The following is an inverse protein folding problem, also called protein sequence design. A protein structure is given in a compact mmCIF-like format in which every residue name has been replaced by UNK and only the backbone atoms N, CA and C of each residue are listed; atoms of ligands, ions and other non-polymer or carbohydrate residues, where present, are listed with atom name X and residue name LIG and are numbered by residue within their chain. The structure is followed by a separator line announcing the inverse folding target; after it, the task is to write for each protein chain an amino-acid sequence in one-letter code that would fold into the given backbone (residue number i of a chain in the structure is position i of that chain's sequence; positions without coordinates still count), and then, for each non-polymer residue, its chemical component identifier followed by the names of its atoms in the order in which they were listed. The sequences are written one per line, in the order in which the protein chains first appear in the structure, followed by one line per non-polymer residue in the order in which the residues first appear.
data_IF_624308093381
#
_entry.id   IF_624308093381
#
_cell.length_a   1.000
_cell.length_b   1.000
_cell.length_c   1.000
_cell.angle_alpha   90.00
_cell.angle_beta   90.00
_cell.angle_gamma   90.00
#
_symmetry.space_group_name_H-M   'P 1'
#
loop_
_entity.id
_entity.type
_entity.pdbx_description
1 polymer ?
#
# COMPACT_ATOMS: atom_id res chain seq x y z
N UNK A 1 5.82 -18.79 10.07
CA UNK A 1 5.06 -17.53 9.60
C UNK A 1 4.44 -17.06 11.02
N UNK A 2 4.31 -17.05 12.27
CA UNK A 2 3.61 -17.00 13.25
C UNK A 2 3.48 -15.70 13.48
N UNK A 3 4.51 -14.72 13.04
CA UNK A 3 4.61 -13.21 13.16
C UNK A 3 5.39 -12.66 11.57
N UNK A 4 4.63 -11.35 11.67
CA UNK A 4 5.33 -10.53 10.39
C UNK A 4 6.98 -10.14 10.58
N UNK A 5 7.38 -10.27 9.58
CA UNK A 5 9.12 -9.73 9.69
C UNK A 5 9.49 -8.84 10.18
N UNK A 6 8.66 -7.56 9.91
CA UNK A 6 9.21 -6.80 10.90
C UNK A 6 9.23 -6.48 12.30
N UNK A 7 8.35 -6.90 12.94
CA UNK A 7 8.29 -7.14 13.88
C UNK A 7 9.45 -8.09 15.03
N UNK A 8 9.72 -9.25 14.06
CA UNK A 8 10.92 -9.83 14.11
C UNK A 8 12.69 -9.21 13.73
N UNK A 9 12.30 -8.50 13.15
CA UNK A 9 13.55 -7.78 12.41
C UNK A 9 13.47 -6.64 13.86
N UNK A 10 12.95 -5.87 14.80
CA UNK A 10 12.58 -5.06 15.35
C UNK A 10 13.55 -5.57 16.53
N UNK A 11 13.15 -6.57 16.46
CA UNK A 11 13.69 -7.12 17.81
C UNK A 11 14.92 -7.95 17.86
N UNK A 12 15.38 -8.41 16.87
CA UNK A 12 16.62 -8.68 16.35
C UNK A 12 18.01 -7.82 16.50
N UNK A 13 16.70 -6.62 15.47
CA UNK A 13 18.02 -5.21 15.71
C UNK A 13 18.39 -4.65 16.87
N UNK A 14 17.22 -4.35 17.98
CA UNK A 14 17.30 -4.44 19.06
C UNK A 14 18.68 -5.09 20.01
N UNK A 15 17.99 -6.48 19.79
CA UNK A 15 19.24 -7.41 20.62
C UNK A 15 20.83 -6.93 20.29
N UNK A 16 21.11 -6.85 18.99
CA UNK A 16 21.97 -6.31 18.30
C UNK A 16 23.04 -4.80 18.45
N UNK A 17 22.35 -4.34 19.47
CA UNK A 17 22.93 -3.20 19.51
C UNK A 17 24.27 -2.48 18.71
N UNK A 18 25.26 -3.55 18.85
CA UNK A 18 26.69 -3.38 18.24
C UNK A 18 26.70 -3.63 16.92
N UNK A 19 25.80 -3.64 16.04
CA UNK A 19 25.99 -3.67 14.60
C UNK A 19 26.32 -2.49 14.21
N UNK A 20 26.92 -2.05 12.85
CA UNK A 20 26.94 -0.80 11.82
C UNK A 20 25.35 -0.77 10.81
N UNK A 21 25.44 0.73 11.06
CA UNK A 21 24.66 0.36 9.78
C UNK A 21 24.74 -0.19 8.37
N UNK A 22 25.72 -0.37 8.15
CA UNK A 22 25.99 -1.68 6.47
C UNK A 22 25.61 -2.60 7.20
N UNK A 23 25.56 -3.82 8.39
CA UNK A 23 25.49 -4.71 8.75
C UNK A 23 23.59 -5.20 8.65
N UNK A 24 23.47 -3.76 9.70
CA UNK A 24 21.92 -3.58 9.55
C UNK A 24 21.17 -3.58 8.34
N UNK A 25 21.37 -3.10 7.36
CA UNK A 25 20.91 -2.88 6.50
C UNK A 25 21.17 -4.24 5.36
N UNK A 26 22.14 -4.66 5.35
CA UNK A 26 22.54 -6.39 4.92
C UNK A 26 21.60 -6.68 5.36
N UNK A 27 21.40 -7.34 7.12
CA UNK A 27 20.39 -8.03 7.41
C UNK A 27 18.85 -7.74 6.96
N UNK A 28 18.39 -6.70 7.06
CA UNK A 28 17.29 -6.58 6.72
C UNK A 28 16.82 -6.69 5.87
N UNK A 29 17.83 -6.52 4.30
CA UNK A 29 17.37 -6.54 2.86
C UNK A 29 17.37 -8.04 2.64
N UNK A 30 18.17 -8.53 3.19
CA UNK A 30 18.93 -9.78 2.97
C UNK A 30 17.43 -10.77 3.15
N UNK A 31 16.82 -10.51 5.01
CA UNK A 31 15.78 -11.38 4.83
C UNK A 31 14.77 -11.04 4.64
N UNK A 32 14.57 -9.75 3.59
CA UNK A 32 13.42 -9.52 3.25
C UNK A 32 13.09 -10.37 1.81
N UNK A 33 14.06 -10.31 1.35
CA UNK A 33 14.69 -10.98 -0.02
C UNK A 33 14.06 -12.59 0.34
N UNK A 34 15.04 -13.28 1.29
CA UNK A 34 14.92 -14.28 1.50
C UNK A 34 12.80 -14.92 1.93
N UNK A 35 12.13 -13.99 2.29
CA UNK A 35 10.96 -13.93 2.31
C UNK A 35 10.46 -13.53 1.23
N UNK A 36 10.65 -12.65 0.44
CA UNK A 36 10.45 -12.67 -1.16
C UNK A 36 9.67 -13.43 -2.35
N UNK A 37 11.20 -14.11 -2.39
CA UNK A 37 12.05 -15.27 -2.98
C UNK A 37 11.94 -16.31 -2.73
N UNK A 38 11.34 -16.82 -1.61
CA UNK A 38 11.04 -18.38 -0.99
C UNK A 38 10.47 -19.36 -2.01
N UNK A 39 9.40 -19.11 -2.44
CA UNK A 39 9.10 -19.98 -3.59
C UNK A 39 10.40 -20.22 -4.65
N UNK A 40 10.73 -19.18 -5.30
CA UNK A 40 11.84 -19.33 -6.29
C UNK A 40 12.96 -19.82 -5.74
N UNK A 41 13.58 -19.61 -4.36
CA UNK A 41 14.52 -20.26 -3.77
C UNK A 41 14.64 -22.30 -3.07
N UNK A 42 13.70 -22.19 -2.90
CA UNK A 42 12.90 -23.29 -2.48
C UNK A 42 13.18 -24.17 -3.80
N UNK A 43 12.54 -23.79 -4.78
CA UNK A 43 12.72 -24.69 -6.10
C UNK A 43 14.18 -24.72 -6.67
N UNK A 44 14.53 -23.33 -6.65
CA UNK A 44 15.95 -23.39 -7.15
C UNK A 44 17.09 -24.44 -6.34
N UNK A 45 17.32 -24.42 -5.11
CA UNK A 45 17.73 -25.42 -4.31
C UNK A 45 17.13 -26.91 -4.03
N UNK A 46 16.55 -27.58 -4.92
CA UNK A 46 15.85 -28.43 -4.83
C UNK A 46 15.21 -28.74 -4.07
N UNK A 47 14.62 -28.17 -3.16
CA UNK A 47 13.82 -27.69 -1.80
C UNK A 47 12.05 -28.09 -2.54
N UNK A 48 11.95 -28.47 -2.72
CA UNK A 48 10.54 -29.00 -4.07
C UNK A 48 9.12 -29.19 -2.88
N UNK A 49 9.37 -29.81 -1.48
CA UNK A 49 8.65 -29.70 -0.49
C UNK A 49 8.43 -28.32 0.51
N UNK A 50 9.39 -27.55 0.09
CA UNK A 50 9.06 -26.15 1.10
C UNK A 50 8.60 -25.53 0.16
N UNK A 51 8.42 -25.22 -1.15
CA UNK A 51 8.21 -23.95 -1.94
C UNK A 51 7.02 -23.57 -1.83
N UNK A 52 5.95 -24.18 -0.87
CA UNK A 52 4.60 -23.99 -0.21
C UNK A 52 4.59 -23.84 0.94
N UNK A 53 5.81 -24.37 1.80
CA UNK A 53 5.81 -24.36 3.03
C UNK A 53 6.76 -24.04 3.96
N UNK A 54 7.35 -22.35 3.27
CA UNK A 54 8.42 -22.00 4.22
C UNK A 54 9.02 -22.15 5.62
N UNK A 55 7.80 -22.49 6.47
CA UNK A 55 7.48 -22.68 7.74
C UNK A 55 8.29 -23.64 8.42
N UNK A 56 8.56 -24.43 7.00
CA UNK A 56 8.95 -25.93 7.86
C UNK A 56 10.39 -25.83 7.39
N UNK A 57 11.29 -24.72 6.62
CA UNK A 57 12.59 -24.78 6.81
C UNK A 57 13.46 -24.82 7.86
N UNK A 58 14.42 -25.79 7.98
CA UNK A 58 16.00 -26.20 8.53
C UNK A 58 16.06 -25.09 8.26
N UNK A 59 17.28 -25.26 9.32
CA UNK A 59 18.39 -23.99 9.25
C UNK A 59 19.58 -24.43 7.95
N UNK A 60 19.68 -25.30 7.50
CA UNK A 60 20.48 -26.04 6.16
C UNK A 60 19.57 -25.48 5.77
N UNK A 61 18.41 -25.12 4.90
CA UNK A 61 16.99 -25.11 4.36
C UNK A 61 17.92 -23.18 4.05
N UNK A 62 18.27 -22.56 5.12
CA UNK A 62 18.00 -21.29 5.25
C UNK A 62 19.28 -20.44 5.08
N UNK A 63 19.97 -21.98 5.29
CA UNK A 63 21.78 -21.70 4.16
C UNK A 63 21.58 -21.49 2.78
N UNK A 64 21.03 -22.60 2.34
CA UNK A 64 20.82 -22.91 0.99
C UNK A 64 20.04 -21.89 0.09
N UNK A 65 18.68 -20.97 0.93
CA UNK A 65 18.16 -20.20 0.25
C UNK A 65 19.07 -18.87 0.27
N UNK A 66 19.68 -18.59 1.27
CA UNK A 66 20.80 -17.52 1.30
C UNK A 66 21.74 -17.50 0.21
N UNK A 67 22.31 -19.34 0.04
CA UNK A 67 22.97 -19.74 -0.97
C UNK A 67 22.86 -18.89 -2.03
N UNK A 68 21.32 -18.97 -2.69
CA UNK A 68 21.11 -19.20 -4.25
C UNK A 68 20.73 -17.80 -4.06
N UNK A 69 20.53 -17.27 -2.80
CA UNK A 69 20.11 -15.43 -3.30
C UNK A 69 21.15 -14.74 -3.56
N UNK A 70 22.40 -14.59 -3.02
CA UNK A 70 23.56 -14.36 -2.77
C UNK A 70 24.64 -14.75 -4.38
N UNK A 71 23.90 -16.00 -5.28
CA UNK A 71 23.95 -16.50 -6.61
C UNK A 71 23.35 -15.78 -7.67
N UNK A 72 22.22 -15.01 -7.28
CA UNK A 72 21.55 -14.38 -8.20
C UNK A 72 21.71 -12.62 -8.15
N UNK A 73 22.16 -12.57 -6.84
CA UNK A 73 22.71 -11.32 -7.03
C UNK A 73 24.01 -10.99 -7.48
N UNK A 74 25.22 -12.03 -7.32
CA UNK A 74 26.31 -11.54 -7.01
C UNK A 74 26.71 -12.39 -8.63
N UNK A 75 26.55 -13.45 -9.17
CA UNK A 75 26.62 -14.41 -10.13
C UNK A 75 27.97 -15.39 -8.83
N UNK A 76 28.10 -15.57 -7.77
CA UNK A 76 29.11 -16.62 -7.17
C UNK A 76 28.53 -16.97 -5.77
N UNK A 77 28.73 -18.46 -5.55
CA UNK A 77 28.20 -18.96 -4.28
C UNK A 77 29.01 -18.35 -3.40
N UNK A 78 28.32 -18.12 -2.19
CA UNK A 78 29.63 -17.78 -0.61
C UNK A 78 30.35 -18.87 -0.63
N UNK A 79 31.64 -19.10 0.03
CA UNK A 79 32.73 -19.87 0.56
C UNK A 79 32.38 -19.90 2.26
N UNK A 80 31.41 -20.73 2.09
CA UNK A 80 30.72 -21.44 3.52
C UNK A 80 30.66 -22.91 3.49
N UNK A 81 31.13 -23.58 4.87
CA UNK A 81 30.73 -24.95 4.56
C UNK A 81 29.51 -25.27 4.36
N UNK A 82 28.23 -25.03 4.80
CA UNK A 82 27.23 -24.64 4.83
C UNK A 82 26.51 -24.96 3.40
N UNK A 83 27.86 -24.84 3.02
CA UNK A 83 27.49 -24.45 1.03
C UNK A 83 28.42 -25.18 0.01
N UNK A 84 29.18 -26.33 0.41
CA UNK A 84 30.58 -27.02 -0.27
C UNK A 84 29.25 -27.73 -1.08
N UNK A 85 27.88 -28.45 -0.46
CA UNK A 85 27.28 -28.81 -1.66
C UNK A 85 26.64 -28.43 -2.45
N UNK A 86 26.77 -27.18 -2.89
CA UNK A 86 25.89 -25.91 -3.35
C UNK A 86 26.29 -26.02 -4.54
N UNK A 87 25.88 -26.55 -5.87
CA UNK A 87 26.90 -26.35 -7.41
C UNK A 87 25.52 -24.90 -8.08
N UNK A 88 26.90 -24.31 -8.39
CA UNK A 88 26.23 -22.99 -9.38
C UNK A 88 25.57 -23.32 -10.56
N UNK A 89 25.58 -24.11 -11.19
CA UNK A 89 25.30 -25.26 -12.39
C UNK A 89 23.58 -25.05 -12.47
N UNK A 90 23.68 -25.95 -11.02
CA UNK A 90 22.46 -26.86 -10.67
C UNK A 90 20.91 -25.70 -10.88
N UNK A 91 21.68 -24.72 -9.63
CA UNK A 91 21.01 -23.24 -10.00
C UNK A 91 20.54 -22.61 -11.11
N UNK A 92 21.27 -22.83 -11.81
CA UNK A 92 21.03 -21.77 -12.83
C UNK A 92 20.40 -22.46 -14.33
N UNK A 93 20.63 -23.90 -14.19
CA UNK A 93 19.80 -24.76 -14.68
C UNK A 93 18.57 -25.20 -13.85
N UNK A 94 18.24 -25.33 -12.50
CA UNK A 94 16.75 -24.83 -12.14
C UNK A 94 15.92 -23.69 -12.01
N UNK A 95 17.00 -22.57 -12.80
CA UNK A 95 15.83 -21.39 -12.95
C UNK A 95 15.16 -21.29 -14.60
N UNK A 96 16.26 -21.26 -15.25
CA UNK A 96 15.71 -22.21 -16.67
C UNK A 96 14.62 -23.09 -16.81
N UNK A 97 14.36 -23.60 -15.99
CA UNK A 97 13.66 -25.05 -16.05
C UNK A 97 12.49 -24.25 -14.65
N UNK A 98 12.12 -23.18 -14.33
CA UNK A 98 11.37 -22.76 -13.13
C UNK A 98 10.23 -22.75 -14.33
N UNK A 99 8.95 -22.94 -13.60
CA UNK A 99 7.56 -22.50 -14.54
C UNK A 99 7.28 -20.80 -14.01
N UNK A 100 6.62 -20.34 -14.19
CA UNK A 100 6.45 -18.71 -14.35
C UNK A 100 6.06 -18.37 -12.98
N UNK A 101 5.33 -19.07 -12.62
CA UNK A 101 4.67 -19.30 -10.85
C UNK A 101 5.60 -19.68 -10.08
N UNK A 102 6.12 -20.02 -10.34
CA UNK A 102 7.71 -20.15 -9.43
C UNK A 102 9.01 -19.18 -9.65
N UNK A 103 9.22 -18.85 -10.50
CA UNK A 103 9.86 -17.56 -11.33
C UNK A 103 9.16 -16.30 -11.04
N UNK A 104 8.18 -15.71 -10.60
CA UNK A 104 7.53 -15.04 -9.96
C UNK A 104 7.35 -15.38 -8.34
N UNK A 105 7.42 -16.09 -7.99
CA UNK A 105 7.78 -16.10 -7.06
C UNK A 105 6.03 -15.35 -5.46
N UNK A 106 4.68 -15.53 -6.25
CA UNK A 106 4.08 -15.21 -5.42
C UNK A 106 3.26 -16.46 -4.35
N UNK A 107 2.46 -16.43 -3.50
CA UNK A 107 1.85 -17.36 -2.83
C UNK A 107 1.05 -18.17 -4.54
N UNK A 108 0.43 -19.74 -4.58
CA UNK A 108 -0.19 -20.19 -5.49
C UNK A 108 -1.69 -19.86 -5.68
N UNK A 109 -1.91 -19.54 -4.62
CA UNK A 109 -3.62 -19.04 -5.04
C UNK A 109 -3.65 -17.81 -5.50
N UNK A 110 -2.63 -16.56 -5.14
CA UNK A 110 -2.83 -15.36 -5.66
C UNK A 110 -2.16 -15.51 -7.26
N UNK A 111 -1.10 -16.40 -7.59
CA UNK A 111 -0.75 -16.45 -9.16
C UNK A 111 -1.95 -16.74 -9.71
N UNK A 112 -2.76 -17.86 -9.57
CA UNK A 112 -3.75 -18.43 -10.16
C UNK A 112 -5.00 -17.19 -10.44
N UNK A 113 -5.43 -16.54 -9.33
CA UNK A 113 -6.11 -15.68 -9.25
C UNK A 113 -6.05 -14.01 -10.01
N UNK A 114 -4.46 -14.18 -9.82
CA UNK A 114 -4.28 -12.74 -10.22
C UNK A 114 -3.56 -12.50 -12.04
N UNK A 115 -3.54 -13.90 -12.32
CA UNK A 115 -3.26 -14.72 -13.98
C UNK A 115 -4.75 -14.49 -14.23
N UNK A 116 -5.82 -15.05 -13.92
CA UNK A 116 -7.28 -14.84 -14.10
C UNK A 116 -7.71 -13.23 -14.55
N UNK A 117 -7.72 -12.75 -13.17
CA UNK A 117 -8.11 -11.16 -13.57
C UNK A 117 -7.36 -10.32 -14.09
N UNK A 118 -5.68 -10.06 -14.69
CA UNK A 118 -5.28 -9.52 -15.22
C UNK A 118 -4.34 -10.05 -16.41
N UNK A 119 -4.12 -11.44 -16.57
CA UNK A 119 -4.17 -12.16 -17.76
C UNK A 119 -2.51 -11.81 -18.38
N UNK A 120 -2.63 -10.86 -19.49
CA UNK A 120 -0.89 -10.28 -19.98
C UNK A 120 -0.31 -9.85 -18.99
N UNK A 121 -1.18 -8.43 -17.77
CA UNK A 121 -0.32 -7.83 -17.09
C UNK A 121 0.53 -8.25 -16.37
N UNK A 122 -0.28 -9.52 -15.84
CA UNK A 122 0.03 -10.46 -14.73
C UNK A 122 1.65 -10.30 -13.92
N UNK A 123 2.26 -10.89 -15.13
CA UNK A 123 3.75 -11.26 -15.00
C UNK A 123 4.51 -10.11 -14.91
N UNK A 124 4.28 -8.73 -15.46
CA UNK A 124 5.12 -7.33 -15.34
C UNK A 124 4.36 -7.19 -13.70
N UNK A 125 3.20 -7.21 -13.31
CA UNK A 125 2.92 -6.83 -12.18
C UNK A 125 3.64 -7.37 -11.35
N UNK A 126 3.98 -8.98 -10.75
CA UNK A 126 4.14 -9.81 -10.29
C UNK A 126 5.82 -9.09 -9.82
N UNK A 127 6.54 -8.72 -10.95
CA UNK A 127 7.84 -8.78 -11.24
C UNK A 127 8.38 -6.92 -10.27
N UNK A 128 7.14 -6.25 -10.50
CA UNK A 128 7.10 -5.12 -10.24
C UNK A 128 6.94 -4.71 -8.55
N UNK A 129 6.23 -5.72 -8.43
CA UNK A 129 5.43 -6.31 -6.94
C UNK A 129 6.95 -6.96 -5.81
N UNK A 130 7.78 -7.59 -6.82
CA UNK A 130 8.78 -7.94 -6.06
C UNK A 130 9.74 -6.57 -5.79
N UNK A 131 10.31 -5.82 -6.30
CA UNK A 131 10.85 -5.14 -6.16
C UNK A 131 10.72 -4.16 -4.68
N UNK A 132 11.96 -3.60 -4.73
CA UNK A 132 11.72 -2.79 -3.32
C UNK A 132 11.05 -1.50 -3.63
N UNK A 133 10.36 -0.99 -2.87
CA UNK A 133 9.56 0.07 -3.27
C UNK A 133 10.12 1.39 -2.86
N UNK A 134 10.07 2.45 -3.28
CA UNK A 134 10.96 3.95 -3.31
C UNK A 134 9.93 4.64 -2.15
N UNK A 135 10.58 5.79 -1.44
CA UNK A 135 9.89 5.91 -0.31
C UNK A 135 9.09 7.31 -0.72
N UNK A 136 7.94 7.62 -0.60
CA UNK A 136 7.15 9.23 -0.39
C UNK A 136 6.86 9.55 0.49
N UNK A 137 6.94 10.80 0.46
CA UNK A 137 6.32 11.86 1.39
C UNK A 137 5.26 12.73 0.43
N UNK A 138 3.77 13.33 1.37
CA UNK A 138 2.77 13.80 0.76
C UNK A 138 3.21 15.68 1.20
N UNK A 139 3.39 16.52 0.57
CA UNK A 139 4.04 17.97 1.21
C UNK A 139 2.28 18.27 2.07
N UNK A 140 2.21 19.31 2.81
CA UNK A 140 1.32 19.62 3.50
C UNK A 140 0.81 21.04 2.97
N UNK A 141 0.30 21.12 2.17
CA UNK A 141 0.26 22.40 1.32
C UNK A 141 -0.66 23.38 2.10
N UNK A 142 -1.30 23.30 3.84
CA UNK A 142 -1.48 24.35 4.29
C UNK A 142 -0.04 25.04 5.46
N UNK A 143 1.15 24.29 5.02
CA UNK A 143 2.17 24.82 6.08
C UNK A 143 3.02 24.84 5.07
N UNK A 144 3.21 24.56 4.14
CA UNK A 144 4.61 24.26 3.09
C UNK A 144 4.35 23.85 1.38
N UNK A 145 5.35 24.24 0.53
CA UNK A 145 5.42 23.89 -0.44
C UNK A 145 6.40 22.75 -0.34
N UNK A 146 6.59 22.67 -1.79
CA UNK A 146 7.96 21.00 -2.12
C UNK A 146 8.83 21.47 -2.11
N UNK A 147 9.48 22.95 -2.42
CA UNK A 147 10.34 23.30 -2.44
C UNK A 147 11.21 23.53 -1.37
N UNK A 148 10.29 24.11 -0.59
CA UNK A 148 10.70 24.51 0.65
C UNK A 148 10.73 23.63 1.75
N UNK A 149 9.86 22.55 1.28
CA UNK A 149 10.25 20.85 2.27
C UNK A 149 11.55 20.38 1.94
N UNK A 150 11.81 20.57 0.50
CA UNK A 150 12.73 20.06 -0.06
C UNK A 150 14.30 20.68 0.70
N UNK A 151 14.09 22.14 0.65
CA UNK A 151 14.98 22.43 1.53
C UNK A 151 15.83 22.38 2.54
N UNK A 152 14.75 22.09 3.69
CA UNK A 152 14.52 22.23 4.82
C UNK A 152 15.03 20.39 5.18
N UNK A 153 14.91 19.51 4.37
CA UNK A 153 15.04 18.09 4.54
C UNK A 153 16.57 18.21 3.71
N UNK A 154 16.96 18.78 3.33
CA UNK A 154 18.23 18.73 2.37
C UNK A 154 19.08 19.50 3.21
N UNK A 155 19.07 20.59 4.61
CA UNK A 155 20.12 21.45 4.75
C UNK A 155 19.92 20.16 6.33
N UNK A 156 19.37 18.79 6.81
CA UNK A 156 19.23 17.75 7.53
C UNK A 156 20.27 16.40 6.74
N UNK A 157 21.06 16.49 5.60
CA UNK A 157 21.76 15.52 5.14
C UNK A 157 20.64 14.77 4.04
N UNK A 158 19.12 14.87 4.14
CA UNK A 158 17.80 14.34 3.68
C UNK A 158 17.62 14.59 2.01
N UNK A 159 18.11 14.04 0.91
CA UNK A 159 17.64 14.39 0.13
C UNK A 159 16.33 13.65 -0.72
N UNK A 160 15.31 15.06 -0.82
CA UNK A 160 14.09 14.73 -1.35
C UNK A 160 13.76 15.51 -2.44
N UNK A 161 13.30 14.45 -3.52
CA UNK A 161 13.44 15.04 -5.25
C UNK A 161 11.75 15.15 -5.46
N UNK A 162 11.18 15.97 -6.05
CA UNK A 162 9.99 15.95 -6.69
C UNK A 162 9.69 14.96 -7.71
N UNK A 163 8.16 14.74 -7.23
CA UNK A 163 7.41 13.55 -8.54
C UNK A 163 6.86 13.99 -9.58
N UNK A 164 7.57 13.51 -10.68
CA UNK A 164 6.54 13.99 -11.31
C UNK A 164 5.05 13.88 -12.12
N UNK A 165 4.16 14.34 -12.12
CA UNK A 165 2.78 13.98 -12.02
C UNK A 165 2.31 14.18 -10.67
N UNK A 166 2.84 14.41 -9.94
CA UNK A 166 1.94 14.21 -8.40
C UNK A 166 2.71 15.63 -7.70
N UNK A 167 1.68 16.51 -7.31
CA UNK A 167 2.21 17.85 -7.11
C UNK A 167 3.03 17.72 -5.92
N UNK A 168 2.32 17.15 -4.69
CA UNK A 168 2.49 17.50 -3.59
C UNK A 168 3.66 15.99 -3.52
N UNK A 169 3.86 15.30 -4.39
CA UNK A 169 5.13 14.40 -3.73
C UNK A 169 6.68 14.67 -3.57
N UNK A 170 7.44 14.01 -2.65
CA UNK A 170 8.51 14.21 -3.07
C UNK A 170 9.11 12.36 -2.43
N UNK A 171 9.99 12.38 -3.07
CA UNK A 171 10.83 11.07 -3.69
C UNK A 171 12.06 10.99 -2.49
N UNK A 172 12.06 10.20 -1.29
CA UNK A 172 12.88 10.35 -0.44
C UNK A 172 13.47 9.07 -0.30
N UNK A 173 15.37 9.06 -0.28
CA UNK A 173 16.36 8.62 -0.48
C UNK A 173 16.51 7.97 0.73
N UNK A 174 16.35 8.06 2.19
CA UNK A 174 16.82 8.26 3.40
C UNK A 174 15.69 8.01 4.37
N UNK A 175 15.46 7.52 5.33
CA UNK A 175 14.41 6.93 5.99
C UNK A 175 14.21 7.51 7.26
N UNK A 176 15.92 6.70 8.30
CA UNK A 176 16.26 7.06 9.94
C UNK A 176 15.71 8.01 10.27
N UNK A 177 15.87 9.04 9.81
CA UNK A 177 16.06 10.36 10.50
C UNK A 177 14.25 11.27 10.05
N UNK A 178 13.77 10.73 9.10
CA UNK A 178 12.72 12.06 8.42
C UNK A 178 11.76 12.03 9.50
N UNK A 179 11.24 10.95 10.85
CA UNK A 179 10.66 11.82 12.11
C UNK A 179 11.12 12.61 12.55
N UNK A 180 12.00 12.46 12.65
CA UNK A 180 12.69 13.58 13.91
C UNK A 180 13.16 15.12 13.54
N UNK A 181 12.95 15.29 11.68
CA UNK A 181 13.17 16.75 11.17
C UNK A 181 12.30 17.99 12.02
N UNK A 182 12.34 18.69 12.18
CA UNK A 182 11.13 19.79 11.96
C UNK A 182 10.30 19.68 11.33
N UNK A 183 10.36 19.79 9.97
CA UNK A 183 9.49 19.58 9.00
C UNK A 183 8.54 18.95 9.11
N UNK A 184 8.92 17.38 9.66
CA UNK A 184 8.15 16.65 10.49
C UNK A 184 7.23 17.10 11.54
N UNK A 185 7.63 17.50 12.46
CA UNK A 185 7.58 18.10 13.80
C UNK A 185 6.47 19.30 13.27
N UNK A 186 6.58 20.08 12.81
CA UNK A 186 5.75 21.01 12.50
C UNK A 186 4.81 20.78 10.99
N UNK A 187 4.81 19.44 11.07
CA UNK A 187 3.68 19.05 9.91
C UNK A 187 4.05 19.52 8.49
N UNK A 188 4.64 19.60 8.00
CA UNK A 188 4.86 20.27 6.87
C UNK A 188 4.79 19.15 5.86
N UNK A 189 5.08 18.13 6.34
CA UNK A 189 4.71 16.91 5.40
C UNK A 189 3.55 15.45 5.99
N UNK A 190 2.94 14.72 5.78
CA UNK A 190 3.20 13.25 5.92
C UNK A 190 3.31 11.98 5.01
N UNK A 191 4.12 10.72 5.36
CA UNK A 191 4.46 9.52 4.93
C UNK A 191 3.25 9.20 4.26
N UNK A 192 3.34 8.83 2.64
CA UNK A 192 2.34 8.68 2.11
C UNK A 192 2.86 8.11 0.01
N UNK A 193 2.56 7.19 0.18
CA UNK A 193 3.23 6.55 -1.53
C UNK A 193 2.46 7.65 -2.55
N UNK A 194 2.71 7.92 -3.42
CA UNK A 194 2.48 8.93 -4.88
C UNK A 194 1.48 8.27 -5.45
N UNK A 195 1.07 7.50 -5.47
CA UNK A 195 -0.01 6.33 -5.83
C UNK A 195 -1.31 6.96 -5.35
N UNK A 196 -0.54 6.33 -3.98
CA UNK A 196 -2.02 6.90 -2.98
C UNK A 196 -2.56 8.66 -2.86
N UNK A 197 -1.31 9.33 -3.05
CA UNK A 197 -1.68 10.75 -3.38
C UNK A 197 -3.07 11.10 -4.40
N UNK A 198 -2.42 10.41 -5.32
CA UNK A 198 -3.58 10.60 -6.73
C UNK A 198 -5.29 10.45 -6.57
N UNK A 199 -5.48 9.69 -4.94
CA UNK A 199 -7.20 9.47 -5.18
C UNK A 199 -7.42 10.53 -4.39
N UNK A 200 -7.49 11.30 -3.77
CA UNK A 200 -8.11 12.22 -2.82
C UNK A 200 -8.30 13.74 -4.30
N UNK A 201 -7.48 14.16 -4.89
CA UNK A 201 -7.44 14.48 -6.22
C UNK A 201 -9.18 14.19 -6.52
N UNK A 202 -9.00 12.93 -7.61
CA UNK A 202 -10.15 12.84 -7.92
C UNK A 202 -11.85 13.53 -7.50
N UNK A 203 -11.62 13.71 -6.18
CA UNK A 203 -12.71 13.83 -5.66
C UNK A 203 -13.06 15.45 -6.25
N UNK A 204 -12.20 16.37 -7.06
CA UNK A 204 -12.78 17.67 -7.31
C UNK A 204 -12.97 18.71 -6.20
N UNK A 205 -11.97 18.71 -5.20
CA UNK A 205 -12.76 19.45 -3.92
C UNK A 205 -12.53 20.69 -4.52
N UNK A 206 -12.75 21.71 -3.76
CA UNK A 206 -13.04 23.26 -3.68
C UNK A 206 -14.16 23.46 -2.10
N UNK A 207 -12.61 24.61 -2.04
CA UNK A 207 -12.74 25.33 -0.56
C UNK A 207 -14.65 25.83 -0.48
N UNK A 208 -14.49 25.38 1.15
CA UNK A 208 -16.30 25.42 1.66
C UNK A 208 -16.91 24.20 1.51
N UNK A 209 -16.62 23.08 0.87
CA UNK A 209 -17.20 21.88 0.64
C UNK A 209 -17.53 20.94 1.69
N UNK A 210 -18.49 20.14 2.01
CA UNK A 210 -18.61 19.21 3.03
C UNK A 210 -18.18 18.00 2.55
N UNK A 211 -17.09 17.63 3.24
CA UNK A 211 -16.85 16.34 2.77
C UNK A 211 -17.03 14.91 4.06
N UNK A 212 -16.51 13.46 3.58
CA UNK A 212 -16.54 12.78 4.67
C UNK A 212 -15.69 11.61 3.87
N UNK A 213 -14.94 11.05 4.97
CA UNK A 213 -14.04 9.71 4.50
C UNK A 213 -14.33 8.98 5.43
N UNK A 214 -14.64 7.97 4.96
CA UNK A 214 -15.58 7.09 5.88
C UNK A 214 -15.07 6.19 5.73
N UNK A 215 -13.91 5.68 5.69
CA UNK A 215 -12.67 4.50 6.06
C UNK A 215 -11.44 5.43 6.22
N UNK A 216 -11.57 6.38 7.40
CA UNK A 216 -10.38 7.41 7.09
C UNK A 216 -9.18 6.80 7.71
N UNK A 217 -9.36 5.54 8.21
CA UNK A 217 -8.09 4.72 9.15
C UNK A 217 -6.99 5.99 10.24
N UNK A 218 -5.69 5.98 10.06
CA UNK A 218 -4.83 7.01 10.66
C UNK A 218 -5.07 8.36 10.07
N UNK A 219 -6.25 8.56 8.72
CA UNK A 219 -5.99 9.90 8.58
C UNK A 219 -5.32 10.55 7.50
N UNK A 220 -4.53 9.65 6.73
CA UNK A 220 -3.46 10.04 5.55
C UNK A 220 -4.76 10.78 4.57
N UNK A 221 -5.28 10.46 3.85
CA UNK A 221 -6.10 11.27 3.00
C UNK A 221 -7.08 12.14 3.60
N UNK A 222 -7.64 11.89 4.97
CA UNK A 222 -8.00 13.44 4.93
C UNK A 222 -7.71 14.33 5.43
N UNK A 223 -6.35 14.35 6.20
CA UNK A 223 -5.79 15.29 6.05
C UNK A 223 -5.08 15.92 4.15
N UNK A 224 -4.85 14.88 3.57
CA UNK A 224 -5.04 15.75 2.42
C UNK A 224 -6.41 16.66 1.85
N UNK A 225 -7.54 15.93 2.30
CA UNK A 225 -8.63 16.29 1.79
C UNK A 225 -8.59 17.94 2.42
N UNK A 226 -8.32 18.04 3.61
CA UNK A 226 -8.35 19.16 4.60
C UNK A 226 -7.20 20.16 4.10
N UNK A 227 -6.23 19.89 3.24
CA UNK A 227 -4.87 20.93 2.78
C UNK A 227 -5.90 21.53 1.16
N UNK A 228 -6.41 20.40 0.70
CA UNK A 228 -7.20 20.99 -0.85
C UNK A 228 -8.27 21.66 -0.68
N UNK A 229 -9.14 21.67 0.97
CA UNK A 229 -9.94 22.68 1.05
C UNK A 229 -9.41 24.01 1.48
N UNK A 230 -8.10 24.34 1.56
CA UNK A 230 -8.00 25.22 2.36
C UNK A 230 -7.86 25.55 3.91
N UNK A 231 -8.26 24.70 4.77
CA UNK A 231 -9.04 24.43 6.05
C UNK A 231 -10.09 25.23 5.79
N UNK A 232 -11.52 25.34 4.90
CA UNK A 232 -12.51 25.97 4.71
C UNK A 232 -13.58 24.88 3.97
N UNK A 233 -14.89 24.91 4.90
CA UNK A 233 -15.54 23.70 4.70
C UNK A 233 -15.50 22.45 6.05
N UNK A 234 -15.99 21.51 5.47
CA UNK A 234 -15.64 20.46 6.68
C UNK A 234 -15.66 19.22 6.66
N UNK A 235 -15.07 18.09 6.87
CA UNK A 235 -14.10 17.18 6.95
C UNK A 235 -14.34 16.40 8.00
N UNK A 236 -15.78 15.49 7.41
CA UNK A 236 -15.98 14.28 8.67
C UNK A 236 -15.47 12.97 8.42
N UNK A 237 -14.50 12.86 9.65
CA UNK A 237 -13.71 10.97 9.12
C UNK A 237 -14.22 10.30 9.90
N UNK A 238 -14.56 8.70 9.50
CA UNK A 238 -14.95 7.94 10.07
C UNK A 238 -14.33 6.32 9.82
N UNK A 239 -14.40 5.83 10.98
CA UNK A 239 -13.60 4.57 11.45
C UNK A 239 -14.53 3.55 12.59
N UNK A 240 -14.25 2.50 12.31
CA UNK A 240 -14.83 1.13 12.85
C UNK A 240 -13.56 1.27 14.04
N UNK A 241 -12.52 2.02 14.41
CA UNK A 241 -11.37 1.96 14.48
C UNK A 241 -11.05 2.96 15.84
N UNK A 242 -11.39 2.88 17.15
CA UNK A 242 -11.42 4.23 17.76
C UNK A 242 -9.89 4.84 17.81
N UNK A 243 -8.76 4.11 17.96
CA UNK A 243 -7.53 4.07 17.98
C UNK A 243 -6.71 4.79 16.59
N UNK A 244 -7.23 4.48 15.47
CA UNK A 244 -6.64 5.25 14.46
C UNK A 244 -7.66 6.69 14.46
N UNK A 245 -8.81 6.40 14.80
CA UNK A 245 -9.22 8.29 15.02
C UNK A 245 -8.39 9.05 15.50
N UNK A 246 -7.97 8.56 16.84
CA UNK A 246 -7.02 9.19 18.00
C UNK A 246 -6.19 9.98 17.15
N UNK A 247 -5.15 8.77 16.62
CA UNK A 247 -3.94 8.85 15.46
C UNK A 247 -4.42 10.25 14.61
N UNK A 248 -5.09 9.65 14.10
CA UNK A 248 -5.83 11.17 13.34
C UNK A 248 -6.23 12.17 14.18
N UNK A 249 -6.61 12.75 15.03
CA UNK A 249 -6.49 13.45 15.92
C UNK A 249 -5.41 14.43 16.29
N UNK A 250 -4.33 13.48 16.64
CA UNK A 250 -3.20 14.07 16.51
C UNK A 250 -2.43 14.16 15.59
N UNK A 251 -2.37 14.17 14.59
CA UNK A 251 -1.80 13.99 13.02
C UNK A 251 -2.43 15.17 12.58
N UNK A 252 -3.86 15.68 12.72
CA UNK A 252 -4.60 16.74 12.35
C UNK A 252 -3.92 17.75 13.26
N UNK A 253 -4.20 17.92 14.58
CA UNK A 253 -2.96 18.96 15.16
C UNK A 253 -1.87 19.35 15.17
N UNK A 254 -0.98 18.18 14.31
CA UNK A 254 0.31 18.73 13.65
C UNK A 254 0.00 19.16 12.78
N UNK A 255 -0.26 18.70 11.97
CA UNK A 255 -0.71 19.45 10.69
C UNK A 255 -1.64 21.05 10.12
N UNK A 256 -2.20 21.27 11.75
CA UNK A 256 -2.91 21.94 11.13
C UNK A 256 -4.22 22.03 10.48
N UNK A 257 -4.94 21.06 10.33
CA UNK A 257 -5.85 20.46 9.96
C UNK A 257 -6.92 20.78 10.75
N UNK A 258 -7.60 22.39 10.70
CA UNK A 258 -8.89 22.62 11.65
C UNK A 258 -10.30 21.89 11.43
N UNK A 259 -10.27 21.71 9.64
CA UNK A 259 -11.62 20.97 9.55
C UNK A 259 -11.90 19.91 9.40
N UNK A 260 -11.08 18.97 10.33
CA UNK A 260 -11.37 18.06 10.74
C UNK A 260 -12.18 17.19 11.87
N UNK A 261 -13.31 16.65 11.49
CA UNK A 261 -14.24 16.11 12.88
C UNK A 261 -14.11 14.69 12.70
N UNK A 262 -13.31 14.00 13.56
CA UNK A 262 -13.83 12.99 13.29
C UNK A 262 -14.63 11.86 14.68
N UNK A 263 -15.14 10.80 14.10
CA UNK A 263 -16.26 10.10 14.45
C UNK A 263 -16.65 8.28 14.63
N UNK A 264 -16.61 7.85 15.39
CA UNK A 264 -16.21 6.63 15.47
C UNK A 264 -17.97 5.80 14.87
N UNK A 265 -17.56 4.64 14.08
CA UNK A 265 -19.01 4.12 13.80
C UNK A 265 -19.25 2.66 14.71
N UNK A 266 -20.00 3.61 15.42
CA UNK A 266 -20.33 2.27 16.38
C UNK A 266 -21.69 1.00 16.56
N UNK A 267 -22.00 2.03 15.14
CA UNK A 267 -23.29 0.84 14.36
C UNK A 267 -23.90 1.30 12.86
N UNK A 268 -24.65 1.00 12.20
CA UNK A 268 -25.38 1.66 11.30
C UNK A 268 -25.82 2.80 11.31
N UNK A 269 -26.65 3.46 12.51
CA UNK A 269 -27.03 4.43 12.76
C UNK A 269 -26.23 5.57 12.49
N UNK A 270 -24.85 5.27 12.77
CA UNK A 270 -23.45 6.85 12.95
C UNK A 270 -24.09 6.93 10.93
N UNK A 271 -23.98 5.92 10.51
CA UNK A 271 -23.96 6.05 8.88
C UNK A 271 -25.40 6.46 8.38
N UNK A 272 -26.61 6.18 8.55
CA UNK A 272 -27.55 6.47 8.50
C UNK A 272 -28.07 8.17 8.49
N UNK A 273 -27.01 8.35 9.38
CA UNK A 273 -27.38 9.93 10.30
C UNK A 273 -26.84 10.52 9.12
N UNK A 274 -26.40 10.62 8.44
CA UNK A 274 -25.56 10.93 7.57
C UNK A 274 -25.83 11.12 6.31
N UNK A 275 -27.03 10.72 5.89
CA UNK A 275 -27.97 10.76 4.71
C UNK A 275 -27.65 11.75 3.98
N UNK A 276 -27.38 11.73 2.56
CA UNK A 276 -27.62 13.32 1.60
C UNK A 276 -26.26 14.67 2.25
N UNK A 277 -25.76 14.42 3.12
CA UNK A 277 -25.10 15.74 3.86
C UNK A 277 -23.74 16.27 3.21
N UNK A 278 -23.53 15.43 2.18
CA UNK A 278 -21.76 15.82 1.96
C UNK A 278 -22.24 16.18 0.43
N UNK A 279 -21.08 17.18 0.28
CA UNK A 279 -20.94 17.13 -1.46
C UNK A 279 -20.13 16.27 -1.98
N UNK A 280 -18.90 15.52 -1.17
CA UNK A 280 -17.85 14.73 -1.73
C UNK A 280 -18.04 13.49 -0.58
N UNK A 281 -17.71 12.40 -0.96
CA UNK A 281 -17.29 10.99 -0.33
C UNK A 281 -16.48 10.08 -1.18
N UNK A 282 -15.63 10.20 0.44
CA UNK A 282 -14.35 9.22 0.04
C UNK A 282 -14.26 7.78 0.53
N UNK A 283 -14.41 6.47 -0.18
CA UNK A 283 -14.71 5.65 0.52
C UNK A 283 -13.17 4.99 0.07
N UNK A 284 -12.43 4.84 0.61
CA UNK A 284 -10.95 4.56 0.76
C UNK A 284 -10.97 3.13 1.71
N UNK A 285 -11.61 2.12 0.85
CA UNK A 285 -12.12 1.17 1.36
C UNK A 285 -11.64 -0.46 2.14
N UNK A 286 -11.66 -1.18 3.33
CA UNK A 286 -10.67 -2.35 3.55
C UNK A 286 -10.31 -3.22 2.13
N UNK A 287 -9.28 -3.64 1.88
CA UNK A 287 -9.23 -4.23 0.69
C UNK A 287 -7.65 -5.43 0.61
N UNK A 288 -7.30 -6.52 0.10
CA UNK A 288 -6.34 -7.07 0.57
C UNK A 288 -5.05 -6.78 0.58
N UNK A 289 -5.00 -5.01 0.02
CA UNK A 289 -3.54 -4.81 -0.19
C UNK A 289 -2.36 -5.64 -0.89
N UNK A 290 -2.96 -5.96 -2.04
CA UNK A 290 -2.23 -6.73 -3.33
C UNK A 290 -1.37 -5.42 -3.79
N UNK A 291 -2.05 -4.56 -4.14
CA UNK A 291 -0.72 -3.51 -4.56
C UNK A 291 0.45 -2.61 -4.05
N UNK A 292 0.46 -2.86 -2.45
CA UNK A 292 1.34 -2.38 -1.66
C UNK A 292 2.48 -3.90 -1.21
N UNK A 293 2.42 -4.85 -1.60
CA UNK A 293 2.86 -5.82 -1.38
C UNK A 293 4.58 -5.56 -1.50
N UNK A 294 4.81 -4.91 -2.06
CA UNK A 294 6.53 -4.20 -2.47
C UNK A 294 6.97 -3.84 -0.98
N UNK A 295 5.91 -3.21 -0.33
CA UNK A 295 6.63 -2.50 0.94
C UNK A 295 6.49 -3.60 1.99
N UNK A 296 5.82 -4.43 2.37
CA UNK A 296 5.74 -5.37 3.20
C UNK A 296 5.85 -7.13 2.17
N UNK A 297 6.56 -7.89 1.81
CA UNK A 297 7.14 -8.27 1.52
C UNK A 297 6.24 -10.03 2.08
N UNK A 298 6.63 -9.53 3.28
CA UNK A 298 5.88 -11.04 3.94
C UNK A 298 4.44 -10.92 3.80
N UNK A 299 3.22 -9.98 3.68
CA UNK A 299 2.19 -9.81 3.87
C UNK A 299 1.93 -10.85 2.59
N UNK A 300 2.23 -10.86 1.41
CA UNK A 300 1.68 -12.15 0.53
C UNK A 300 1.62 -13.15 1.26
N UNK A 301 2.49 -13.81 1.80
CA UNK A 301 2.09 -15.03 2.27
C UNK A 301 1.17 -15.31 3.75
N UNK A 302 0.88 -13.97 3.96
CA UNK A 302 -0.21 -13.85 5.31
C UNK A 302 -1.65 -13.57 4.89
N UNK A 303 -1.71 -13.85 3.35
CA UNK A 303 -2.88 -13.28 2.97
C UNK A 303 -3.41 -14.39 2.23
N UNK A 304 -4.85 -14.93 2.47
CA UNK A 304 -5.54 -15.88 2.04
C UNK A 304 -6.60 -15.65 0.83
N UNK A 305 -6.93 -16.59 0.48
CA UNK A 305 -7.87 -16.83 -0.85
C UNK A 305 -9.35 -16.29 0.16
N UNK A 306 -9.83 -16.78 0.96
CA UNK A 306 -10.94 -16.66 1.31
C UNK A 306 -10.81 -15.29 2.08
N UNK A 307 -9.77 -14.84 2.60
CA UNK A 307 -10.42 -13.27 2.66
C UNK A 307 -10.36 -12.06 2.17
N UNK A 308 -9.78 -12.45 0.71
CA UNK A 308 -10.24 -11.48 -0.83
C UNK A 308 -11.53 -11.53 -0.95
N UNK A 309 -11.92 -13.09 -0.60
CA UNK A 309 -13.87 -13.52 -1.24
C UNK A 309 -14.75 -11.98 0.14
N UNK A 310 -14.18 -12.50 1.55
CA UNK A 310 -14.56 -11.50 2.65
C UNK A 310 -14.93 -9.87 2.34
N UNK A 311 -13.55 -9.73 2.06
CA UNK A 311 -13.17 -8.30 1.80
C UNK A 311 -14.27 -8.21 0.27
N UNK A 312 -14.06 -8.65 -0.58
CA UNK A 312 -15.10 -8.25 -1.72
C UNK A 312 -16.47 -8.44 -1.21
N UNK A 313 -16.92 -8.63 -0.47
CA UNK A 313 -18.17 -8.84 0.02
C UNK A 313 -18.47 -8.04 0.82
N UNK A 314 -17.78 -7.40 1.71
CA UNK A 314 -17.35 -5.97 2.56
C UNK A 314 -17.58 -4.73 1.92
N UNK A 315 -16.58 -4.98 0.79
CA UNK A 315 -16.60 -3.85 0.24
C UNK A 315 -17.79 -3.44 -0.84
N UNK A 316 -18.75 -4.04 -1.36
CA UNK A 316 -19.83 -3.88 -2.00
C UNK A 316 -20.96 -3.79 -0.64
N UNK A 317 -21.06 -4.18 0.61
CA UNK A 317 -21.96 -3.83 1.75
C UNK A 317 -21.53 -2.17 1.87
N UNK A 318 -20.38 -1.53 2.03
CA UNK A 318 -19.84 -0.41 2.16
C UNK A 318 -20.09 0.55 1.16
N UNK A 319 -19.99 0.17 -0.34
CA UNK A 319 -20.09 1.31 -0.89
C UNK A 319 -21.95 1.34 -1.28
N UNK A 320 -22.85 0.37 -0.94
CA UNK A 320 -24.05 0.54 -0.98
C UNK A 320 -24.49 1.42 0.03
N UNK A 321 -24.15 1.00 1.36
CA UNK A 321 -24.16 1.79 2.68
C UNK A 321 -24.10 3.12 2.94
N UNK A 322 -22.86 3.43 2.33
CA UNK A 322 -22.21 4.60 2.69
C UNK A 322 -22.04 5.79 1.07
N UNK A 323 -22.23 5.71 0.13
CA UNK A 323 -22.84 5.82 -0.82
C UNK A 323 -23.89 6.81 -0.98
N UNK A 324 -24.90 6.65 0.02
CA UNK A 324 -26.07 7.33 0.43
C UNK A 324 -25.96 8.28 1.42
N UNK A 325 -24.57 8.84 1.92
CA UNK A 325 -24.01 10.06 2.69
C UNK A 325 -24.06 11.29 1.72
N UNK A 326 -23.94 10.67 -0.04
CA UNK A 326 -23.21 11.60 -0.83
C UNK A 326 -24.87 12.47 -1.12
N UNK A 327 -25.04 13.47 -1.16
CA UNK A 327 -26.54 14.27 -1.93
C UNK A 327 -26.30 13.97 -3.32
N UNK A 328 -27.77 14.32 -3.83
CA UNK A 328 -27.63 14.17 -5.37
C UNK A 328 -27.07 15.58 -5.94
N UNK A 329 -26.11 15.71 -7.02
CA UNK A 329 -25.12 15.97 -7.96
C UNK A 329 -24.20 16.02 -7.11
N UNK A 330 -23.88 15.54 -5.82
CA UNK A 330 -22.04 15.13 -5.22
C UNK A 330 -22.17 14.16 -5.85
N UNK A 331 -20.83 14.25 -5.52
CA UNK A 331 -19.45 13.32 -6.23
C UNK A 331 -18.93 11.97 -4.89
N UNK A 332 -18.96 10.51 -5.48
CA UNK A 332 -18.11 9.29 -4.51
C UNK A 332 -16.70 9.64 -5.32
N UNK A 333 -15.70 9.45 -4.58
CA UNK A 333 -14.77 7.77 -5.09
C UNK A 333 -14.60 6.57 -4.14
N UNK A 334 -14.43 6.09 -4.70
CA UNK A 334 -14.60 4.75 -4.34
C UNK A 334 -12.99 4.15 -4.48
N UNK A 335 -12.29 3.72 -3.79
CA UNK A 335 -10.60 3.64 -3.98
C UNK A 335 -10.14 2.00 -2.81
N UNK A 336 -9.52 1.68 -3.15
CA UNK A 336 -8.57 0.75 -2.99
C UNK A 336 -6.79 0.42 -3.20
N UNK A 337 -6.32 0.21 -2.21
CA UNK A 337 -4.72 -0.31 -2.82
C UNK A 337 -4.34 -1.73 -3.31
N UNK A 338 -5.25 -2.20 -3.61
CA UNK A 338 -5.54 -3.52 -4.79
C UNK A 338 -5.39 -3.49 -5.92
N UNK A 339 -4.09 -4.29 -6.94
CA UNK A 339 -4.32 -5.17 -7.88
C UNK A 339 -4.94 -5.78 -8.60
N UNK A 340 -6.53 -6.57 -8.12
CA UNK A 340 -6.94 -7.37 -8.51
C UNK A 340 -8.70 -6.42 -8.76
N UNK A 341 -9.02 -6.62 -10.03
CA UNK A 341 -10.16 -6.32 -10.57
C UNK A 341 -11.05 -6.49 -9.85
N UNK A 342 -11.31 -7.55 -8.87
CA UNK A 342 -12.36 -8.21 -8.25
C UNK A 342 -12.85 -7.36 -7.20
N UNK A 343 -11.86 -6.49 -6.40
CA UNK A 343 -11.79 -5.65 -5.95
C UNK A 343 -11.89 -4.08 -6.26
N UNK A 344 -11.72 -4.10 -7.74
CA UNK A 344 -11.76 -2.58 -8.23
C UNK A 344 -12.74 -2.48 -9.14
N UNK A 345 -12.68 -2.16 -10.17
CA UNK A 345 -13.77 -2.22 -11.64
C UNK A 345 -14.94 -3.25 -11.29
N UNK A 346 -14.90 -4.33 -11.13
CA UNK A 346 -15.94 -5.06 -11.08
C UNK A 346 -16.63 -4.85 -9.94
N UNK A 347 -15.98 -4.28 -8.66
CA UNK A 347 -16.94 -3.58 -7.52
C UNK A 347 -17.55 -2.22 -7.98
N UNK A 348 -17.06 -1.51 -9.19
CA UNK A 348 -17.44 -0.23 -9.31
C UNK A 348 -19.15 0.00 -10.49
N UNK A 349 -18.87 -1.43 -11.14
CA UNK A 349 -19.32 -2.01 -11.87
C UNK A 349 -20.64 -2.65 -11.75
N UNK A 350 -20.62 -3.58 -10.89
CA UNK A 350 -21.76 -4.21 -9.69
C UNK A 350 -22.63 -3.16 -9.24
N UNK A 351 -22.09 -1.74 -8.49
CA UNK A 351 -22.88 -0.97 -7.83
C UNK A 351 -23.81 -0.25 -8.91
N UNK A 352 -23.06 0.41 -9.85
CA UNK A 352 -24.02 1.20 -11.24
C UNK A 352 -24.92 0.58 -11.53
N UNK A 353 -24.73 -0.95 -11.43
CA UNK A 353 -25.48 -1.85 -12.49
C UNK A 353 -26.83 -2.28 -11.66
N UNK A 354 -26.82 -1.55 -10.04
CA UNK A 354 -28.01 -2.12 -8.98
C UNK A 354 -28.29 -0.59 -8.82
N UNK A 355 -27.64 -0.08 -9.08
CA UNK A 355 -28.02 1.98 -8.79
C UNK A 355 -27.56 2.51 -9.70
N UNK A 356 -28.91 2.48 -10.97
CA UNK A 356 -29.40 3.68 -11.95
C UNK A 356 -28.77 5.13 -11.39
N UNK A 357 -28.95 5.75 -10.56
CA UNK A 357 -29.11 7.00 -10.15
C UNK A 357 -27.08 7.24 -10.20
N UNK A 358 -26.41 6.06 -10.36
CA UNK A 358 -25.04 6.45 -10.25
C UNK A 358 -24.49 5.93 -11.34
N UNK A 359 -23.63 6.97 -11.93
CA UNK A 359 -22.74 7.04 -12.87
C UNK A 359 -21.08 7.21 -12.88
N UNK A 360 -20.46 6.11 -13.69
CA UNK A 360 -18.85 6.38 -13.70
C UNK A 360 -18.80 7.75 -13.76
N UNK A 361 -17.90 8.64 -13.92
CA UNK A 361 -17.31 9.88 -14.35
C UNK A 361 -16.02 9.41 -15.00
N UNK A 362 -15.13 9.18 -13.85
CA UNK A 362 -13.38 9.16 -14.43
C UNK A 362 -12.75 7.82 -13.65
N UNK A 363 -12.04 6.70 -13.72
CA UNK A 363 -10.82 5.43 -13.37
C UNK A 363 -9.81 6.10 -13.29
N UNK A 364 -9.23 5.76 -12.11
CA UNK A 364 -7.42 5.83 -11.56
C UNK A 364 -7.11 4.11 -11.64
N UNK A 365 -6.31 3.70 -12.74
CA UNK A 365 -5.88 2.38 -12.82
C UNK A 365 -4.20 2.54 -12.29
N UNK A 366 -3.69 2.04 -11.38
CA UNK A 366 -2.14 2.32 -11.44
C UNK A 366 -1.43 1.04 -10.93
N UNK A 367 -1.18 -0.18 -11.77
CA UNK A 367 -0.42 -1.10 -11.48
C UNK A 367 1.19 -1.12 -11.99
N UNK A 368 2.01 -1.13 -10.78
CA UNK A 368 3.01 -1.10 -10.80
C UNK A 368 3.89 -1.90 -11.96
N UNK A 369 4.84 -1.49 -12.54
CA UNK A 369 5.49 -1.75 -13.47
C UNK A 369 4.29 -1.54 -15.03
N UNK A 370 3.12 -1.41 -14.85
CA UNK A 370 2.61 -1.30 -16.15
C UNK A 370 2.23 0.61 -16.53
N UNK A 371 1.61 0.73 -15.62
CA UNK A 371 0.90 1.99 -15.84
C UNK A 371 1.54 3.36 -14.48
N UNK A 372 2.41 2.37 -13.70
CA UNK A 372 2.54 3.40 -12.67
C UNK A 372 3.86 2.62 -12.43
N UNK A 373 4.32 3.76 -11.31
CA UNK A 373 6.11 3.52 -11.09
C UNK A 373 5.67 3.24 -9.50
N UNK A 374 4.50 3.73 -9.21
CA UNK A 374 4.27 3.53 -7.64
C UNK A 374 3.47 2.33 -7.41
N UNK A 375 2.93 2.35 -6.03
CA UNK A 375 2.16 1.26 -5.54
C UNK A 375 1.23 0.44 -6.38
N UNK A 376 0.25 -0.18 -6.30
CA UNK A 376 -0.88 -0.46 -7.09
C UNK A 376 -2.38 0.09 -6.15
N UNK A 377 -3.03 0.55 -7.06
CA UNK A 377 -3.73 1.25 -6.45
C UNK A 377 -5.11 1.67 -7.66
N UNK A 378 -5.97 1.77 -7.12
CA UNK A 378 -7.35 2.14 -7.82
C UNK A 378 -8.23 3.02 -7.12
N UNK A 379 -8.99 3.95 -8.29
CA UNK A 379 -9.64 4.85 -7.99
C UNK A 379 -10.86 5.44 -8.77
N UNK A 380 -12.13 5.35 -8.68
CA UNK A 380 -13.19 5.19 -9.19
C UNK A 380 -14.21 6.83 -8.78
N UNK A 381 -14.43 7.98 -9.72
CA UNK A 381 -15.09 9.25 -9.52
C UNK A 381 -16.54 8.59 -10.05
N UNK A 382 -17.46 8.23 -9.02
CA UNK A 382 -18.94 8.22 -8.96
C UNK A 382 -19.72 9.56 -9.03
N UNK A 383 -20.38 9.63 -9.48
CA UNK A 383 -21.68 10.80 -9.92
C UNK A 383 -23.17 10.46 -9.01
N UNK A 384 -23.86 11.09 -8.30
CA UNK A 384 -25.06 11.13 -7.79
C UNK A 384 -26.08 11.79 -9.01
N UNK A 385 -26.68 11.62 -9.79
CA UNK A 385 -27.53 11.70 -10.49
C UNK A 385 -29.06 12.11 -9.52
N UNK A 386 -29.61 12.87 -10.17
CA UNK A 386 -31.04 12.69 -9.87
C UNK A 386 -31.92 11.66 -10.42
N UNK A 387 -33.04 11.15 -8.94
CA UNK A 387 -33.46 9.82 -9.84
C UNK A 387 -34.57 10.66 -11.18
N UNK A 388 -34.73 10.04 -12.39
CA UNK A 388 -35.54 10.30 -13.15
C UNK A 388 -37.16 10.19 -12.43
#
# INVERSE_FOLDING_TARGET
MEQYADKVIQQHLAANGGWTLEQRAYFVTTLYNLIRFSRKLCWLTGRKSRVDAIGDCTIEDVWHLWGALTFLQEGQVPDYPELETFCASDIQQALEDAPLDIQLSMPRWLHERAQQELESEWPTVAKALNQSASNFIRVNGLKADAESVAKALSKQGIKAIPVGGVTDALEVKQMGYLFRTDAFQSGQFEMQDAGSQQIVPLLELKPGMKVVDACAGAGGKSLHIAALLKNKGRVLSLDIHEHKLDTLKKRAKRAGAHVIETRLIQNNKTIKRQKEKFDRVLLDVPCSGTGVLRRNPDAKWHLEEQSVNDLIALQQDILQRYSQMCRVGGKLVYATCSILPSENEQQVKRFVDNNPNWSVERELRLLPGISSEFDGFYGALLVKNSAE
#
